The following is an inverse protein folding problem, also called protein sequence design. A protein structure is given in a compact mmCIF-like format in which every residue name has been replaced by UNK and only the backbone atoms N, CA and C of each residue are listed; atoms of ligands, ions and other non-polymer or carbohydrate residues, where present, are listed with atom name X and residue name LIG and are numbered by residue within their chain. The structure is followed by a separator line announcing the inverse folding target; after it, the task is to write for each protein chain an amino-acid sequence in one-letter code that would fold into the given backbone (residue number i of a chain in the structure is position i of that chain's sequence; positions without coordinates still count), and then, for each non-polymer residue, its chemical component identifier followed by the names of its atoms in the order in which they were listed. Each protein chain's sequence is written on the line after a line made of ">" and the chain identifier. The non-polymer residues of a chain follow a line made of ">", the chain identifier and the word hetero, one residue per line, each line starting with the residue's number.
data_IF_731416575692
#
_entry.id   IF_731416575692
#
_cell.length_a   1.000
_cell.length_b   1.000
_cell.length_c   1.000
_cell.angle_alpha   90.00
_cell.angle_beta   90.00
_cell.angle_gamma   90.00
#
_symmetry.space_group_name_H-M   'P 1'
#
loop_
_entity.id
_entity.type
_entity.pdbx_description
1 polymer ?
#
# COMPACT_ATOMS: atom_id res chain seq x y z
N UNK A 1 -1.28 2.56 38.73
CA UNK A 1 -2.14 2.38 36.97
C UNK A 1 -3.40 2.49 37.83
N UNK A 2 -4.65 3.12 36.95
CA UNK A 2 -5.74 3.57 36.97
C UNK A 2 -6.64 2.26 37.40
N UNK A 3 -7.94 2.18 37.57
CA UNK A 3 -8.79 0.98 38.21
C UNK A 3 -9.27 0.49 37.07
N UNK A 4 -8.81 0.64 35.97
CA UNK A 4 -9.55 0.10 34.66
C UNK A 4 -8.11 -1.11 34.04
N UNK A 5 -7.18 -1.03 34.39
CA UNK A 5 -6.26 -1.66 34.09
C UNK A 5 -6.11 -3.23 34.16
N UNK A 6 -6.49 -3.65 33.11
CA UNK A 6 -6.54 -5.48 33.56
C UNK A 6 -5.08 -6.44 33.10
N UNK A 7 -4.39 -6.67 33.72
CA UNK A 7 -2.80 -6.91 33.71
C UNK A 7 -3.08 -8.12 32.91
N UNK A 8 -4.03 -9.34 32.70
CA UNK A 8 -4.36 -10.37 31.72
C UNK A 8 -4.59 -10.25 30.27
N UNK A 9 -4.93 -8.84 29.99
CA UNK A 9 -5.22 -8.10 28.67
C UNK A 9 -3.43 -7.96 28.41
N UNK A 10 -3.27 -8.10 27.29
CA UNK A 10 -2.30 -7.60 26.41
C UNK A 10 -2.16 -5.94 26.15
N UNK A 11 -0.57 -5.67 26.90
CA UNK A 11 -0.51 -4.03 26.37
C UNK A 11 -0.56 -3.78 24.97
N UNK A 12 -0.94 -2.58 25.10
CA UNK A 12 -1.35 -1.79 23.65
C UNK A 12 -0.75 -0.67 23.49
N UNK A 13 0.54 -0.45 22.66
CA UNK A 13 1.30 0.50 22.73
C UNK A 13 0.76 1.28 21.60
N UNK A 14 0.95 2.33 21.43
CA UNK A 14 0.93 3.42 20.70
C UNK A 14 2.41 3.94 19.71
N UNK A 15 2.95 3.43 18.88
CA UNK A 15 4.28 3.83 18.15
C UNK A 15 4.19 5.18 17.42
N UNK A 16 4.85 6.18 17.95
CA UNK A 16 4.66 7.51 17.16
C UNK A 16 6.20 7.76 16.49
N UNK A 17 6.48 7.76 15.37
CA UNK A 17 7.34 7.90 14.11
C UNK A 17 6.88 9.14 13.66
N UNK A 18 8.12 9.97 14.00
CA UNK A 18 8.33 11.29 13.19
C UNK A 18 9.49 11.89 12.13
N UNK A 19 9.52 11.93 10.87
CA UNK A 19 10.84 12.58 10.34
C UNK A 19 10.50 13.74 10.11
N UNK A 20 11.71 14.14 10.74
CA UNK A 20 12.55 15.50 10.90
C UNK A 20 12.93 15.97 8.90
N UNK A 21 11.96 16.89 8.98
CA UNK A 21 11.74 17.11 7.50
C UNK A 21 11.91 16.36 6.14
N UNK A 22 10.84 15.72 6.08
CA UNK A 22 10.49 14.89 5.40
C UNK A 22 10.18 15.03 3.99
N UNK A 23 9.92 16.61 3.54
CA UNK A 23 9.13 16.92 2.15
C UNK A 23 11.05 17.50 1.74
N UNK A 24 12.18 17.95 2.27
CA UNK A 24 12.97 18.54 2.60
C UNK A 24 13.82 17.60 1.98
N UNK A 25 13.60 16.10 2.52
CA UNK A 25 14.37 15.17 2.33
C UNK A 25 14.41 14.49 1.21
N UNK A 26 12.81 14.21 0.84
CA UNK A 26 12.51 13.88 -0.49
C UNK A 26 12.43 14.83 -1.60
N UNK A 27 12.57 15.98 -1.31
CA UNK A 27 13.34 16.64 -2.67
C UNK A 27 14.72 17.04 -2.90
N UNK A 28 15.76 16.29 -1.96
CA UNK A 28 16.93 16.61 -2.03
C UNK A 28 16.99 15.10 -2.77
N UNK A 29 16.05 14.24 -2.90
CA UNK A 29 16.51 13.01 -3.41
C UNK A 29 16.61 13.16 -5.00
N UNK A 30 16.97 12.11 -6.14
CA UNK A 30 17.32 12.15 -7.38
C UNK A 30 15.34 12.42 -8.04
N UNK A 31 15.38 13.56 -8.65
CA UNK A 31 13.77 13.14 -9.01
C UNK A 31 13.58 13.49 -10.72
N UNK A 32 12.33 13.24 -11.03
CA UNK A 32 12.11 13.66 -12.21
C UNK A 32 12.06 14.78 -12.80
N UNK A 33 12.26 15.39 -13.65
CA UNK A 33 12.07 16.92 -13.83
C UNK A 33 11.25 17.22 -15.13
N UNK A 34 10.99 16.13 -16.44
CA UNK A 34 10.96 16.39 -17.30
C UNK A 34 10.92 15.27 -18.57
N UNK A 35 10.72 15.43 -19.43
CA UNK A 35 10.85 14.33 -20.33
C UNK A 35 9.85 12.85 -20.28
N UNK A 36 8.66 12.92 -19.90
CA UNK A 36 7.94 12.05 -20.11
C UNK A 36 7.47 11.36 -21.09
N UNK A 37 7.59 9.95 -21.02
CA UNK A 37 7.10 9.19 -22.34
C UNK A 37 6.24 8.16 -21.84
N UNK A 38 5.08 7.58 -23.09
CA UNK A 38 5.43 6.02 -22.75
C UNK A 38 6.05 5.01 -23.11
N UNK A 39 6.85 4.28 -22.22
CA UNK A 39 7.90 3.19 -22.34
C UNK A 39 7.52 1.94 -22.36
N UNK A 40 7.86 0.78 -23.60
CA UNK A 40 7.64 -0.58 -22.81
C UNK A 40 8.62 -1.04 -21.70
N UNK A 41 9.03 -0.64 -20.48
CA UNK A 41 9.90 -1.06 -18.92
C UNK A 41 10.21 -2.49 -19.50
N UNK A 42 11.32 -2.96 -19.84
CA UNK A 42 11.72 -3.95 -19.05
C UNK A 42 13.24 -3.75 -17.98
N UNK A 43 13.31 -4.72 -16.75
CA UNK A 43 14.00 -4.52 -15.68
C UNK A 43 14.13 -3.22 -14.99
N UNK A 44 13.03 -2.74 -14.69
CA UNK A 44 12.60 -1.73 -13.71
C UNK A 44 12.89 -2.39 -12.18
N UNK A 45 13.10 -3.27 -11.97
CA UNK A 45 13.71 -3.63 -10.48
C UNK A 45 15.00 -3.23 -10.25
N UNK A 46 15.84 -3.37 -11.55
CA UNK A 46 17.25 -3.71 -11.47
C UNK A 46 17.73 -2.11 -11.41
N UNK A 47 17.34 -1.55 -11.65
CA UNK A 47 17.75 0.19 -12.05
C UNK A 47 18.23 0.79 -10.60
N UNK A 48 19.30 1.33 -10.90
CA UNK A 48 19.79 2.68 -9.64
C UNK A 48 19.06 4.09 -9.50
N UNK A 49 18.91 4.07 -8.40
CA UNK A 49 18.50 5.16 -7.79
C UNK A 49 18.86 6.19 -8.60
N UNK A 50 19.73 6.64 -8.74
CA UNK A 50 20.20 7.84 -9.47
C UNK A 50 20.42 7.67 -11.07
N UNK A 51 19.76 6.77 -11.41
CA UNK A 51 19.71 6.62 -13.01
C UNK A 51 19.45 7.94 -13.77
N UNK A 52 19.85 8.04 -14.82
CA UNK A 52 19.62 8.95 -15.81
C UNK A 52 17.79 9.04 -15.95
N UNK A 53 17.38 7.70 -16.31
CA UNK A 53 15.97 7.91 -16.92
C UNK A 53 15.69 6.29 -15.63
N UNK A 54 13.94 7.28 -15.23
CA UNK A 54 12.92 6.26 -13.98
C UNK A 54 11.91 6.17 -15.07
N UNK A 55 10.99 4.94 -13.66
CA UNK A 55 10.30 4.58 -14.57
C UNK A 55 9.05 5.07 -13.57
N UNK A 56 7.91 5.88 -14.29
CA UNK A 56 6.47 5.78 -13.44
C UNK A 56 5.35 4.40 -14.22
N UNK A 57 5.19 3.70 -12.90
CA UNK A 57 4.86 2.66 -13.47
C UNK A 57 3.20 2.81 -12.88
N UNK A 58 2.38 2.09 -13.94
CA UNK A 58 0.64 2.11 -13.97
C UNK A 58 0.19 0.98 -13.73
N UNK A 59 0.18 0.39 -12.98
CA UNK A 59 -0.14 -0.99 -12.46
C UNK A 59 -1.53 -1.51 -11.97
N UNK A 60 -2.54 -2.56 -12.24
CA UNK A 60 -3.27 -3.19 -11.12
C UNK A 60 -2.27 -3.90 -9.89
N UNK A 61 -2.84 -3.72 -8.32
CA UNK A 61 -2.45 -3.96 -7.34
C UNK A 61 -2.93 -4.94 -6.57
N UNK A 62 -2.70 -6.02 -6.80
CA UNK A 62 -3.74 -7.01 -5.68
C UNK A 62 -2.73 -6.80 -4.57
N UNK A 63 -3.68 -7.07 -3.48
CA UNK A 63 -3.60 -6.56 -1.88
C UNK A 63 -3.94 -7.76 -0.80
N UNK A 64 -3.09 -8.76 -0.53
CA UNK A 64 -3.67 -10.05 0.17
C UNK A 64 -4.22 -9.93 1.37
N UNK A 65 -5.25 -9.96 1.83
CA UNK A 65 -5.92 -10.13 3.18
C UNK A 65 -4.81 -10.45 4.04
N UNK A 66 -4.38 -11.47 4.07
CA UNK A 66 -2.90 -11.90 4.90
C UNK A 66 -2.00 -11.20 5.71
N UNK A 67 -1.88 -9.93 4.33
CA UNK A 67 -1.10 -9.04 4.81
C UNK A 67 -1.42 -7.61 5.88
N UNK A 68 -2.92 -7.78 6.08
CA UNK A 68 -3.60 -6.21 6.30
C UNK A 68 -3.18 -6.49 7.84
N UNK A 69 -3.10 -7.31 8.63
CA UNK A 69 -3.06 -7.28 10.36
C UNK A 69 -1.57 -6.98 10.99
N UNK A 70 -0.91 -7.07 9.61
CA UNK A 70 0.90 -6.91 9.55
C UNK A 70 1.39 -5.62 9.41
N UNK A 71 0.84 -4.94 8.47
CA UNK A 71 1.03 -3.97 7.61
C UNK A 71 0.14 -2.72 8.16
N UNK A 72 -1.57 -2.67 9.45
CA UNK A 72 -1.98 -2.13 9.69
C UNK A 72 -1.38 -0.85 10.31
N UNK A 73 -0.11 -0.34 10.37
CA UNK A 73 0.22 0.76 11.03
C UNK A 73 0.77 1.48 9.88
N UNK A 74 1.10 0.79 8.70
CA UNK A 74 2.17 1.59 7.68
C UNK A 74 1.38 0.79 6.15
N UNK A 75 0.06 0.86 5.69
CA UNK A 75 -0.25 0.38 4.73
C UNK A 75 0.04 0.40 3.32
N UNK A 76 0.27 -0.59 2.21
CA UNK A 76 1.60 -0.33 1.07
C UNK A 76 0.41 0.80 0.98
N UNK A 77 -0.64 1.00 0.07
CA UNK A 77 -2.14 1.69 0.19
C UNK A 77 -3.08 2.02 0.55
N UNK A 78 -3.80 3.35 0.24
CA UNK A 78 -4.41 3.36 1.32
C UNK A 78 -6.08 2.43 0.03
N UNK A 79 -6.33 2.00 1.33
CA UNK A 79 -7.98 1.57 1.23
C UNK A 79 -9.10 1.91 1.31
N UNK A 80 -9.65 2.22 0.09
CA UNK A 80 -11.40 2.68 0.31
C UNK A 80 -12.01 2.10 0.45
N UNK A 81 -12.90 2.22 1.78
CA UNK A 81 -14.54 1.99 1.88
C UNK A 81 -14.91 0.90 1.11
N UNK A 82 -15.16 1.63 -0.11
CA UNK A 82 -15.74 1.48 -1.35
C UNK A 82 -15.31 0.21 -2.66
N UNK A 83 -13.95 0.35 -2.34
CA UNK A 83 -13.46 -0.77 -2.80
C UNK A 83 -13.83 -2.55 -2.34
N UNK A 84 -14.00 -2.26 -1.25
CA UNK A 84 -13.84 -4.29 -0.03
C UNK A 84 -16.01 -4.08 -0.78
N UNK A 85 -17.01 -3.13 -0.96
CA UNK A 85 -18.18 -3.05 -1.28
C UNK A 85 -18.29 -3.85 -2.80
N UNK A 86 -17.17 -3.61 -3.67
CA UNK A 86 -17.27 -4.06 -4.82
C UNK A 86 -16.80 -5.43 -5.07
N UNK A 87 -16.22 -5.75 -4.08
CA UNK A 87 -15.51 -7.07 -4.63
C UNK A 87 -16.65 -8.36 -3.83
N UNK A 88 -17.15 -8.00 -2.53
CA UNK A 88 -18.18 -8.66 -2.04
C UNK A 88 -19.56 -9.08 -3.20
N UNK A 89 -19.48 -8.57 -4.12
CA UNK A 89 -20.99 -8.48 -4.93
C UNK A 89 -20.74 -9.81 -6.03
N UNK A 90 -19.51 -10.06 -6.25
CA UNK A 90 -19.35 -11.67 -7.25
C UNK A 90 -18.97 -12.84 -6.36
N UNK A 91 -20.76 -12.83 -6.28
CA UNK A 91 -20.63 -14.66 -6.08
C UNK A 91 -21.13 -14.97 -7.28
N UNK A 92 -20.97 -16.14 -8.14
CA UNK A 92 -20.80 -16.83 -9.10
C UNK A 92 -22.88 -17.11 -8.63
N UNK A 93 -23.72 -17.18 -9.90
CA UNK A 93 -24.83 -17.76 -9.43
C UNK A 93 -24.52 -19.43 -10.45
N UNK A 94 -24.39 -20.37 -9.52
CA UNK A 94 -24.58 -21.60 -10.09
C UNK A 94 -26.14 -21.73 -10.06
N UNK A 95 -26.88 -21.40 -10.48
CA UNK A 95 -28.02 -21.91 -10.78
C UNK A 95 -28.36 -23.78 -11.96
N UNK A 96 -27.74 -24.35 -11.48
CA UNK A 96 -28.39 -25.59 -12.22
C UNK A 96 -29.85 -25.72 -11.58
N UNK A 97 -30.46 -25.63 -13.16
CA UNK A 97 -31.88 -26.46 -13.38
C UNK A 97 -32.12 -27.21 -14.83
N UNK A 98 -32.47 -28.52 -14.69
CA UNK A 98 -32.90 -28.91 -15.50
C UNK A 98 -34.20 -29.06 -16.05
N UNK A 99 -33.99 -28.99 -17.58
CA UNK A 99 -35.18 -29.19 -18.25
C UNK A 99 -34.91 -28.86 -19.28
#
# INVERSE_FOLDING_TARGET
>A
MGEDYNPEKEDVYLMYYDVNNLYGWAMAQYLPYGGFEWADAKDYLTLPEDSEYGYILEVDLEYPESLHDSHKDLPLCPSTPAHRARNSAKTPDHAEDQT
#
